data_IF_288997127395
#
_entry.id   IF_288997127395
#
_cell.length_a   1.000
_cell.length_b   1.000
_cell.length_c   1.000
_cell.angle_alpha   90.00
_cell.angle_beta   90.00
_cell.angle_gamma   90.00
#
_symmetry.space_group_name_H-M   'P 1'
#
loop_
_entity.id
_entity.type
_entity.pdbx_description
1 polymer ?
#
# COMPACT_ATOMS: atom_id res chain seq x y z
N UNK A 1 -1.55 23.39 -31.56
CA UNK A 1 -2.19 23.63 -30.45
C UNK A 1 -1.61 22.58 -29.31
N UNK A 2 -0.83 23.90 -28.23
CA UNK A 2 0.13 22.57 -27.80
C UNK A 2 -1.75 22.16 -26.17
N UNK A 3 -1.45 20.85 -26.54
CA UNK A 3 -2.77 20.14 -25.83
C UNK A 3 -2.56 20.32 -24.52
N UNK A 4 -2.70 20.62 -23.19
CA UNK A 4 -2.41 21.01 -21.68
C UNK A 4 -3.01 19.86 -21.40
N UNK A 5 -2.05 18.84 -20.64
CA UNK A 5 -2.46 17.87 -20.34
C UNK A 5 -3.10 17.95 -19.17
N UNK A 6 -3.95 17.44 -18.96
CA UNK A 6 -4.94 17.80 -18.02
C UNK A 6 -4.34 16.50 -16.92
N UNK A 7 -3.36 17.16 -15.77
CA UNK A 7 -2.99 16.13 -15.44
C UNK A 7 -3.57 17.05 -13.91
N UNK A 8 -3.47 16.18 -12.34
CA UNK A 8 -3.13 16.35 -10.91
C UNK A 8 -2.26 17.63 -10.63
N UNK A 9 -1.48 18.14 -11.18
CA UNK A 9 -0.16 18.95 -11.38
C UNK A 9 -1.21 20.11 -11.52
N UNK A 10 -1.54 20.28 -12.68
CA UNK A 10 -2.21 20.99 -13.35
C UNK A 10 -3.25 21.64 -12.85
N UNK A 11 -4.12 20.89 -12.45
CA UNK A 11 -5.11 21.81 -11.48
C UNK A 11 -4.96 22.06 -10.09
N UNK A 12 -3.86 21.39 -9.54
CA UNK A 12 -3.47 21.57 -8.07
C UNK A 12 -2.62 23.22 -8.35
N UNK A 13 -1.87 23.50 -9.27
CA UNK A 13 -1.30 24.94 -9.22
C UNK A 13 -1.90 25.70 -9.94
N UNK A 14 -3.57 25.46 -10.74
CA UNK A 14 -4.51 26.11 -11.08
C UNK A 14 -5.10 26.51 -9.64
N UNK A 15 -5.20 26.10 -8.84
CA UNK A 15 -6.03 26.19 -7.45
C UNK A 15 -5.59 26.63 -6.24
N UNK A 16 -3.91 26.16 -6.39
CA UNK A 16 -3.01 26.58 -5.24
C UNK A 16 -1.59 26.84 -6.07
N UNK A 17 -1.99 28.01 -6.26
CA UNK A 17 -0.06 28.70 -7.14
C UNK A 17 0.55 29.17 -5.74
N UNK A 18 0.09 28.97 -4.48
CA UNK A 18 0.95 29.70 -3.53
C UNK A 18 1.48 28.17 -2.83
N UNK A 19 1.20 27.24 -2.94
CA UNK A 19 1.63 25.68 -2.56
C UNK A 19 2.96 25.50 -3.66
N UNK A 20 2.72 25.52 -4.66
CA UNK A 20 3.97 25.22 -5.85
C UNK A 20 5.41 25.44 -5.41
N UNK A 21 5.90 24.46 -5.22
CA UNK A 21 7.31 24.58 -4.91
C UNK A 21 8.20 24.34 -5.84
N UNK A 22 8.93 25.33 -6.52
CA UNK A 22 9.58 25.29 -7.56
C UNK A 22 11.02 24.28 -7.28
N UNK A 23 11.22 24.36 -6.25
CA UNK A 23 12.71 22.86 -6.12
C UNK A 23 12.21 21.93 -6.06
N UNK A 24 10.64 21.16 -6.75
CA UNK A 24 10.32 20.10 -7.00
C UNK A 24 10.36 20.08 -8.73
N UNK A 25 10.51 18.83 -9.09
CA UNK A 25 10.16 18.89 -10.55
C UNK A 25 8.92 19.03 -11.10
N UNK A 26 7.83 18.94 -10.38
CA UNK A 26 6.36 18.69 -10.37
C UNK A 26 5.53 19.77 -10.19
N UNK A 27 6.32 21.17 -9.11
CA UNK A 27 5.80 22.01 -8.58
C UNK A 27 5.19 21.23 -6.94
N UNK A 28 5.10 19.98 -6.76
CA UNK A 28 4.01 19.73 -5.58
C UNK A 28 4.96 17.82 -5.28
N UNK A 29 4.74 17.74 -4.14
CA UNK A 29 5.50 16.34 -3.44
C UNK A 29 4.25 15.54 -2.84
N UNK A 30 4.17 14.76 -4.25
CA UNK A 30 3.09 13.51 -4.07
C UNK A 30 3.60 12.23 -3.38
N UNK A 31 2.91 12.29 -2.31
CA UNK A 31 3.83 10.85 -1.35
C UNK A 31 3.43 9.63 -2.10
N UNK A 32 2.14 9.03 -2.90
CA UNK A 32 1.83 7.86 -3.53
C UNK A 32 1.96 8.35 -4.72
N UNK A 33 1.36 7.16 -5.35
CA UNK A 33 0.70 7.19 -6.86
C UNK A 33 -0.91 6.56 -6.91
N UNK A 34 -1.14 6.96 -7.80
CA UNK A 34 -2.35 6.64 -8.13
C UNK A 34 -2.66 5.83 -10.16
N UNK A 35 -3.25 4.99 -10.36
CA UNK A 35 -2.68 4.60 -11.99
C UNK A 35 -4.30 5.89 -12.32
N UNK A 36 -3.50 6.04 -13.78
CA UNK A 36 -4.28 7.16 -14.86
C UNK A 36 -5.72 7.11 -14.19
N UNK A 37 -6.06 5.71 -15.22
CA UNK A 37 -7.67 5.31 -15.12
C UNK A 37 -8.28 4.94 -13.38
N UNK A 38 -7.59 5.07 -12.42
CA UNK A 38 -7.95 5.33 -10.66
C UNK A 38 -8.53 6.69 -10.11
N UNK A 39 -9.53 6.66 -9.66
CA UNK A 39 -9.84 7.84 -8.85
C UNK A 39 -9.71 7.52 -7.57
N UNK A 40 -9.83 8.67 -6.54
CA UNK A 40 -9.53 8.66 -5.11
C UNK A 40 -9.33 9.02 -4.36
N UNK A 41 -8.40 8.94 -3.04
CA UNK A 41 -7.49 9.66 -2.52
C UNK A 41 -5.92 9.41 -3.15
N UNK A 42 -5.66 10.49 -2.95
CA UNK A 42 -4.00 11.32 -3.33
C UNK A 42 -3.38 12.00 -2.15
N UNK A 43 -2.66 12.03 -1.78
CA UNK A 43 -1.59 12.94 -0.51
C UNK A 43 -0.88 13.21 -1.41
N UNK A 44 -0.52 14.54 -1.05
CA UNK A 44 0.01 15.59 -1.02
C UNK A 44 0.73 16.08 -0.38
N UNK A 45 2.22 15.96 -0.02
CA UNK A 45 2.98 16.80 0.94
C UNK A 45 3.00 18.54 0.55
N UNK A 46 2.73 19.13 1.63
CA UNK A 46 3.00 20.70 1.21
C UNK A 46 4.73 21.09 1.78
N UNK A 47 5.31 20.35 2.34
CA UNK A 47 6.93 20.78 2.54
C UNK A 47 7.14 20.04 2.55
N UNK A 48 9.05 19.69 2.64
CA UNK A 48 9.76 18.54 2.73
C UNK A 48 10.20 17.77 3.59
N UNK A 49 9.52 18.35 5.12
CA UNK A 49 9.19 17.74 6.28
C UNK A 49 8.38 16.54 6.84
N UNK A 50 7.09 17.14 5.83
CA UNK A 50 5.79 16.13 5.50
C UNK A 50 5.91 15.29 4.61
N UNK A 51 6.68 15.37 3.51
CA UNK A 51 7.02 14.52 2.46
C UNK A 51 8.39 13.32 2.71
N UNK A 52 8.75 13.88 4.18
CA UNK A 52 9.73 12.74 4.09
C UNK A 52 8.90 11.83 5.41
N UNK A 53 8.41 12.50 6.05
CA UNK A 53 7.47 12.00 7.11
C UNK A 53 6.80 10.73 6.25
N UNK A 54 5.59 11.26 5.50
CA UNK A 54 5.24 9.91 4.74
C UNK A 54 5.50 9.11 4.07
N UNK A 55 7.12 9.70 3.10
CA UNK A 55 7.38 8.88 2.60
C UNK A 55 8.36 7.59 3.14
N UNK A 56 8.48 7.82 4.83
CA UNK A 56 8.80 6.56 5.73
C UNK A 56 7.75 5.54 6.19
N UNK A 57 6.81 6.35 6.38
CA UNK A 57 4.93 5.66 6.32
C UNK A 57 5.05 4.37 4.86
N UNK A 58 4.95 4.88 3.83
CA UNK A 58 4.90 4.39 2.88
C UNK A 58 6.19 3.43 2.78
N UNK A 59 7.42 3.15 2.91
CA UNK A 59 8.57 2.84 2.59
C UNK A 59 8.93 1.49 4.18
N UNK A 60 8.20 2.14 4.96
CA UNK A 60 7.99 0.74 6.42
C UNK A 60 6.45 0.28 6.20
N UNK A 61 6.09 0.49 4.94
CA UNK A 61 4.24 -0.39 4.73
C UNK A 61 3.63 -0.16 6.14
N UNK A 62 3.57 1.07 6.70
CA UNK A 62 2.97 1.65 7.87
C UNK A 62 1.29 1.84 7.09
N UNK A 63 1.57 2.37 5.69
CA UNK A 63 0.34 2.89 5.31
C UNK A 63 -0.58 1.56 4.73
N UNK A 64 -2.22 1.99 5.66
CA UNK A 64 -3.14 1.23 5.41
C UNK A 64 -4.51 1.95 4.37
N UNK A 65 -4.73 1.13 2.82
CA UNK A 65 -5.19 1.72 1.97
C UNK A 65 -6.07 0.79 1.58
N UNK A 66 -7.56 1.43 1.53
CA UNK A 66 -8.68 0.30 1.12
C UNK A 66 -9.10 0.78 -0.87
N UNK A 67 -9.60 -0.16 -1.49
CA UNK A 67 -10.00 0.08 -3.11
C UNK A 67 -11.31 -0.46 -2.86
N UNK A 68 -12.26 0.38 -3.00
CA UNK A 68 -13.46 -0.12 -4.19
C UNK A 68 -13.64 -0.70 -5.54
N UNK A 69 -14.27 -1.89 -6.28
CA UNK A 69 -13.68 -2.23 -6.98
C UNK A 69 -15.20 -2.58 -7.35
N UNK A 70 -16.28 -2.29 -8.53
CA UNK A 70 -16.49 -3.41 -9.33
C UNK A 70 -16.19 -4.76 -9.82
N UNK A 71 -15.90 -5.81 -9.83
CA UNK A 71 -15.26 -6.68 -11.09
C UNK A 71 -16.58 -7.70 -11.08
N UNK A 72 -16.28 -7.99 -12.78
CA UNK A 72 -16.85 -9.25 -13.69
C UNK A 72 -17.36 -10.48 -12.69
N UNK A 73 -18.38 -10.42 -13.15
CA UNK A 73 -18.50 -12.45 -12.95
C UNK A 73 -18.98 -11.76 -11.03
N UNK A 74 -19.54 -13.15 -10.20
CA UNK A 74 -19.79 -13.68 -8.93
C UNK A 74 -18.63 -13.60 -8.68
N UNK A 75 -17.82 -13.33 -7.55
CA UNK A 75 -16.90 -13.86 -6.52
C UNK A 75 -17.28 -14.80 -5.54
N UNK A 76 -16.84 -16.01 -5.86
CA UNK A 76 -17.40 -17.46 -4.94
C UNK A 76 -17.10 -17.22 -3.73
N UNK A 77 -15.72 -16.47 -3.31
CA UNK A 77 -15.33 -16.67 -1.99
C UNK A 77 -15.38 -15.27 -1.53
N UNK A 78 -16.13 -15.11 -0.23
CA UNK A 78 -16.34 -13.72 0.16
C UNK A 78 -15.42 -12.83 0.94
N UNK A 79 -14.24 -13.74 0.93
CA UNK A 79 -12.96 -13.20 1.76
C UNK A 79 -12.33 -13.76 1.10
N UNK A 80 -11.15 -13.25 0.49
CA UNK A 80 -9.84 -14.47 0.09
C UNK A 80 -8.43 -13.20 -0.45
N UNK A 81 -7.42 -14.19 -0.17
CA UNK A 81 -6.23 -13.45 -0.44
C UNK A 81 -5.88 -13.69 -1.29
N UNK A 82 -4.88 -12.65 -2.28
CA UNK A 82 -4.54 -12.93 -3.50
C UNK A 82 -3.22 -12.68 -3.76
N UNK A 83 -2.24 -13.49 -3.45
CA UNK A 83 -0.84 -14.04 -3.55
C UNK A 83 0.06 -14.22 -4.52
N UNK A 84 -0.28 -13.76 -5.93
CA UNK A 84 0.61 -13.95 -7.27
C UNK A 84 1.27 -13.26 -6.70
N UNK A 85 2.53 -13.33 -7.29
CA UNK A 85 3.60 -12.70 -7.23
C UNK A 85 3.49 -12.03 -9.09
N UNK A 86 3.95 -10.55 -8.93
CA UNK A 86 3.84 -9.88 -10.52
C UNK A 86 5.09 -9.08 -10.76
N UNK A 87 5.14 -9.74 -12.34
CA UNK A 87 6.25 -9.40 -12.53
C UNK A 87 6.20 -8.08 -13.95
N UNK A 88 7.09 -7.70 -14.42
CA UNK A 88 6.81 -6.81 -15.91
C UNK A 88 6.64 -7.58 -17.09
N UNK A 89 5.51 -7.60 -17.93
CA UNK A 89 5.47 -8.64 -18.99
C UNK A 89 6.52 -8.11 -20.72
N UNK A 90 7.18 -8.72 -20.76
CA UNK A 90 8.11 -8.64 -22.07
C UNK A 90 7.37 -9.29 -23.09
N UNK A 91 6.14 -9.80 -23.65
CA UNK A 91 5.74 -10.31 -24.84
C UNK A 91 5.34 -9.29 -25.45
N UNK A 92 5.37 -8.94 -26.74
CA UNK A 92 5.22 -7.93 -27.74
C UNK A 92 3.90 -7.21 -27.93
N UNK A 93 3.83 -6.08 -27.75
CA UNK A 93 2.21 -5.86 -27.68
C UNK A 93 2.24 -5.61 -26.07
N UNK A 94 2.42 -6.20 -25.53
CA UNK A 94 2.21 -6.37 -24.16
C UNK A 94 3.00 -5.72 -22.90
N UNK A 95 4.12 -4.98 -23.04
CA UNK A 95 5.11 -4.48 -22.70
C UNK A 95 5.02 -3.12 -21.83
N UNK A 96 3.59 -2.63 -21.67
CA UNK A 96 2.64 -1.72 -21.27
C UNK A 96 2.36 -2.34 -19.93
N UNK A 97 1.67 -3.94 -19.95
CA UNK A 97 1.01 -4.49 -19.15
C UNK A 97 1.87 -4.79 -17.50
N UNK A 98 1.54 -5.28 -16.92
CA UNK A 98 2.44 -6.26 -15.67
C UNK A 98 1.68 -7.85 -15.76
N UNK A 99 1.96 -8.56 -15.49
CA UNK A 99 1.88 -10.10 -15.51
C UNK A 99 1.98 -10.90 -14.25
N UNK A 100 1.48 -12.22 -14.21
CA UNK A 100 1.28 -13.06 -12.71
C UNK A 100 2.84 -14.00 -13.30
N UNK A 101 3.33 -14.36 -12.18
CA UNK A 101 4.46 -15.39 -12.45
C UNK A 101 3.81 -16.44 -13.35
N UNK A 102 4.54 -16.91 -13.48
CA UNK A 102 4.30 -18.09 -14.58
C UNK A 102 3.61 -17.93 -16.25
N UNK A 103 3.46 -16.56 -16.32
CA UNK A 103 2.91 -16.27 -17.63
C UNK A 103 4.02 -15.74 -18.34
N UNK A 104 3.63 -16.51 -19.80
CA UNK A 104 4.79 -15.89 -20.96
C UNK A 104 5.05 -14.82 -20.97
N UNK A 105 6.64 -14.68 -20.78
CA UNK A 105 7.18 -13.11 -20.84
C UNK A 105 6.88 -12.33 -19.48
N UNK A 106 6.75 -12.98 -18.44
CA UNK A 106 7.34 -12.89 -17.18
C UNK A 106 8.30 -12.12 -16.44
N UNK A 107 8.66 -11.17 -16.46
CA UNK A 107 10.18 -10.81 -15.87
C UNK A 107 10.12 -10.35 -14.56
N UNK A 108 10.90 -10.66 -13.79
CA UNK A 108 11.43 -10.60 -12.46
C UNK A 108 9.92 -10.22 -11.52
N UNK A 109 9.53 -11.36 -10.91
CA UNK A 109 8.31 -11.32 -10.58
C UNK A 109 9.06 -11.07 -9.09
N UNK A 110 7.84 -9.97 -8.28
CA UNK A 110 8.21 -10.20 -6.94
C UNK A 110 6.45 -10.17 -6.02
N UNK A 111 6.85 -10.95 -4.75
CA UNK A 111 5.70 -11.24 -4.02
C UNK A 111 4.94 -9.66 -3.49
N UNK A 112 3.72 -9.92 -3.70
CA UNK A 112 2.79 -9.32 -3.54
C UNK A 112 0.99 -9.79 -3.05
N UNK A 113 0.50 -8.90 -2.32
CA UNK A 113 -0.53 -9.65 -1.38
C UNK A 113 -1.72 -8.85 -1.86
N UNK A 114 -3.10 -9.03 -2.12
CA UNK A 114 -4.08 -7.89 -1.98
C UNK A 114 -5.20 -8.89 -1.17
N UNK A 115 -6.00 -8.12 -0.05
CA UNK A 115 -6.85 -9.03 0.94
C UNK A 115 -8.17 -8.43 -0.21
N UNK A 116 -8.90 -9.60 -0.47
CA UNK A 116 -10.41 -9.39 -0.94
C UNK A 116 -11.14 -9.41 -0.31
N UNK A 117 -12.47 -8.31 -0.15
CA UNK A 117 -13.97 -9.08 0.69
C UNK A 117 -15.10 -8.34 -0.22
N UNK A 118 -16.11 -9.05 -0.53
CA UNK A 118 -16.64 -8.98 -0.93
C UNK A 118 -18.06 -8.07 -0.22
N UNK A 119 -18.55 -7.04 -0.42
CA UNK A 119 -19.62 -6.70 -0.26
C UNK A 119 -20.79 -6.67 -0.86
N UNK A 120 -21.17 -6.43 -2.35
CA UNK A 120 -22.32 -6.69 -2.60
C UNK A 120 -22.20 -7.72 -4.22
N UNK A 121 -23.45 -8.22 -4.45
CA UNK A 121 -23.42 -8.70 -5.72
C UNK A 121 -24.36 -7.88 -6.52
N UNK A 122 -24.66 -8.16 -7.73
CA UNK A 122 -25.36 -6.96 -8.54
C UNK A 122 -24.89 -7.30 -9.87
N UNK A 123 -25.76 -6.33 -10.56
CA UNK A 123 -25.61 -6.21 -12.60
C UNK A 123 -24.96 -5.05 -12.66
N UNK A 124 -23.90 -4.70 -14.03
CA UNK A 124 -23.47 -4.09 -14.55
C UNK A 124 -23.82 -3.59 -16.02
N UNK A 125 -24.88 -2.93 -16.61
CA UNK A 125 -24.60 -2.75 -17.77
C UNK A 125 -25.94 -4.74 -18.26
N UNK A 126 -26.43 -5.24 -17.31
CA UNK A 126 -27.12 -6.31 -17.48
C UNK A 126 -26.14 -7.63 -17.19
N UNK A 127 -24.78 -7.39 -16.83
CA UNK A 127 -23.43 -8.64 -16.49
C UNK A 127 -23.59 -8.41 -15.21
N UNK A 128 -23.52 -9.85 -15.13
CA UNK A 128 -22.87 -10.00 -13.33
C UNK A 128 -21.84 -9.03 -13.01
N UNK A 129 -21.79 -8.90 -11.71
CA UNK A 129 -20.53 -8.02 -11.55
C UNK A 129 -20.40 -7.99 -9.46
N UNK A 130 -19.67 -8.02 -8.91
CA UNK A 130 -19.19 -8.25 -7.40
C UNK A 130 -18.91 -6.95 -7.31
N UNK A 131 -19.04 -5.87 -6.03
CA UNK A 131 -18.51 -4.76 -5.50
C UNK A 131 -17.54 -5.61 -4.28
N UNK A 132 -16.46 -5.17 -4.65
CA UNK A 132 -15.21 -5.54 -3.42
C UNK A 132 -14.58 -4.54 -2.67
N UNK A 133 -14.35 -4.77 -1.62
CA UNK A 133 -13.20 -4.06 -1.02
C UNK A 133 -11.66 -4.89 -1.02
N UNK A 134 -11.03 -3.73 -1.87
CA UNK A 134 -9.32 -4.53 -2.07
C UNK A 134 -8.18 -4.01 -0.80
N UNK A 135 -7.72 -4.89 -0.28
CA UNK A 135 -6.55 -4.08 0.55
C UNK A 135 -5.62 -4.05 0.40
N UNK A 136 -4.48 -3.52 -0.56
CA UNK A 136 -3.54 -3.89 -0.68
C UNK A 136 -2.43 -3.95 -0.22
N UNK A 137 -1.73 -4.82 0.71
CA UNK A 137 -0.87 -4.98 1.62
C UNK A 137 0.53 -4.83 0.97
N UNK A 138 0.77 -5.03 -0.52
CA UNK A 138 1.95 -4.62 -0.86
C UNK A 138 1.60 -3.19 -2.09
N UNK A 139 2.30 -2.97 -2.91
CA UNK A 139 2.48 -1.27 -3.51
C UNK A 139 3.07 -2.29 -4.98
N UNK A 140 2.52 -2.97 -5.89
CA UNK A 140 3.27 -2.75 -7.19
C UNK A 140 2.16 -2.02 -8.39
N UNK A 141 2.79 -2.04 -9.01
CA UNK A 141 2.05 -1.56 -10.48
C UNK A 141 1.07 -2.03 -11.00
N UNK A 142 -0.01 -1.65 -11.19
CA UNK A 142 -1.33 -2.33 -11.61
C UNK A 142 -1.82 -3.47 -10.69
N UNK A 143 -1.42 -3.43 -9.43
CA UNK A 143 -1.46 -4.83 -8.75
C UNK A 143 -2.47 -5.26 -8.66
N UNK A 144 -3.77 -4.28 -7.94
CA UNK A 144 -5.16 -4.54 -8.11
C UNK A 144 -5.49 -5.21 -9.25
N UNK A 145 -5.93 -4.54 -10.21
CA UNK A 145 -5.70 -5.01 -11.71
C UNK A 145 -5.75 -6.11 -12.22
N UNK A 146 -4.79 -6.42 -11.72
CA UNK A 146 -4.09 -7.78 -12.20
C UNK A 146 -4.26 -8.74 -11.23
N UNK A 147 -4.37 -8.81 -10.12
CA UNK A 147 -4.76 -9.56 -9.25
C UNK A 147 -6.57 -10.41 -9.11
N UNK A 148 -7.06 -9.00 -9.81
CA UNK A 148 -8.67 -9.51 -10.16
C UNK A 148 -8.53 -10.06 -11.45
N UNK A 149 -7.88 -9.54 -12.12
CA UNK A 149 -7.86 -10.64 -13.54
C UNK A 149 -7.49 -11.74 -13.47
N UNK A 150 -6.68 -12.19 -12.76
CA UNK A 150 -6.26 -13.27 -12.28
C UNK A 150 -6.59 -14.59 -11.93
N UNK A 151 -7.79 -13.98 -10.99
CA UNK A 151 -8.73 -14.44 -10.63
C UNK A 151 -10.12 -15.00 -11.63
N UNK A 152 -9.93 -14.86 -12.31
CA UNK A 152 -11.35 -14.47 -13.63
C UNK A 152 -12.21 -13.32 -13.06
N UNK A 153 -11.81 -12.57 -12.49
CA UNK A 153 -12.88 -11.54 -12.45
C UNK A 153 -12.17 -9.99 -12.23
N UNK A 154 -11.98 -9.61 -13.87
CA UNK A 154 -10.96 -8.48 -14.15
C UNK A 154 -12.06 -7.14 -13.35
N UNK A 155 -11.44 -5.97 -13.38
CA UNK A 155 -11.94 -4.50 -12.78
C UNK A 155 -13.14 -4.24 -14.36
N UNK A 156 -14.39 -3.86 -13.83
CA UNK A 156 -15.20 -3.46 -15.00
C UNK A 156 -14.89 -1.93 -15.77
N UNK A 157 -14.54 -2.15 -16.59
CA UNK A 157 -13.99 -0.90 -17.67
C UNK A 157 -12.77 -0.78 -17.12
N UNK A 158 -11.61 -1.83 -17.11
CA UNK A 158 -9.92 -2.57 -17.42
C UNK A 158 -10.16 -2.60 -18.80
N UNK A 159 -9.74 -1.70 -19.71
CA UNK A 159 -9.35 -2.04 -21.11
C UNK A 159 -7.91 -3.00 -20.87
N UNK A 160 -6.89 -2.44 -20.40
CA UNK A 160 -5.74 -3.12 -20.48
C UNK A 160 -5.60 -4.59 -20.18
N UNK A 161 -6.73 -5.20 -18.69
CA UNK A 161 -6.60 -6.35 -18.42
C UNK A 161 -8.09 -7.33 -18.69
N UNK A 162 -8.47 -6.60 -19.64
CA UNK A 162 -9.70 -7.14 -20.00
C UNK A 162 -9.61 -7.90 -21.54
N UNK A 163 -7.94 -7.23 -21.84
CA UNK A 163 -7.81 -7.72 -23.34
C UNK A 163 -8.70 -6.88 -23.99
N UNK A 164 -8.99 -5.92 -24.02
CA UNK A 164 -9.89 -4.89 -25.22
C UNK A 164 -11.52 -4.84 -24.84
N UNK A 165 -12.06 -6.44 -24.25
CA UNK A 165 -13.53 -6.61 -23.38
C UNK A 165 -14.10 -5.75 -22.81
N UNK A 166 -13.47 -4.83 -22.36
CA UNK A 166 -14.32 -3.93 -21.43
C UNK A 166 -13.90 -2.15 -21.75
N UNK A 167 -14.90 -2.21 -23.24
CA UNK A 167 -14.33 -0.65 -23.56
C UNK A 167 -15.61 0.01 -23.31
N UNK A 168 -16.81 -0.38 -22.97
CA UNK A 168 -17.75 -0.36 -22.99
C UNK A 168 -18.41 0.54 -21.78
N UNK A 169 -18.01 0.86 -20.90
CA UNK A 169 -18.06 1.29 -19.18
C UNK A 169 -17.32 2.73 -19.30
N UNK A 170 -18.18 3.77 -19.45
CA UNK A 170 -17.53 5.09 -19.14
C UNK A 170 -15.94 5.39 -18.56
N UNK A 171 -15.93 4.57 -18.05
CA UNK A 171 -14.40 4.50 -16.66
C UNK A 171 -14.10 2.99 -16.07
N UNK A 172 -12.94 2.97 -15.93
CA UNK A 172 -12.53 1.93 -14.71
C UNK A 172 -13.24 1.92 -13.77
N UNK A 173 -13.97 0.85 -12.92
CA UNK A 173 -14.70 0.80 -11.62
C UNK A 173 -13.30 0.60 -10.52
N UNK A 174 -12.62 1.29 -10.33
CA UNK A 174 -11.59 0.90 -9.21
C UNK A 174 -11.34 2.77 -8.66
N UNK A 175 -11.39 2.45 -7.52
CA UNK A 175 -11.49 3.89 -6.48
C UNK A 175 -10.28 3.62 -5.34
N UNK A 176 -10.21 4.22 -4.96
CA UNK A 176 -9.20 4.45 -3.34
C UNK A 176 -9.34 5.32 -2.62
N UNK A 177 -10.51 4.52 -1.94
CA UNK A 177 -11.57 4.99 -1.01
C UNK A 177 -11.35 5.43 0.23
N UNK A 178 -9.99 4.11 0.75
CA UNK A 178 -9.70 4.48 2.01
C UNK A 178 -7.95 4.75 1.84
N UNK A 179 -7.25 6.28 2.63
CA UNK A 179 -5.79 6.39 2.71
C UNK A 179 -5.96 6.64 4.45
N UNK A 180 -5.05 5.62 5.39
CA UNK A 180 -4.64 5.71 6.50
C UNK A 180 -3.05 5.93 6.55
N UNK A 181 -3.11 7.24 6.98
CA UNK A 181 -0.84 7.16 6.74
C UNK A 181 -0.75 7.78 8.78
N UNK A 182 -0.23 7.06 9.55
CA UNK A 182 -0.10 6.96 11.03
C UNK A 182 1.20 7.83 10.86
N UNK A 183 0.83 8.97 10.62
CA UNK A 183 2.14 10.27 11.09
C UNK A 183 1.72 10.67 12.45
N UNK A 184 2.43 10.97 12.83
CA UNK A 184 3.01 12.05 14.23
C UNK A 184 2.81 13.61 14.34
N UNK A 185 2.20 14.07 15.20
CA UNK A 185 1.30 13.43 16.03
C UNK A 185 -0.07 12.94 16.29
N UNK A 186 -0.63 13.44 15.04
CA UNK A 186 -2.02 13.27 14.26
C UNK A 186 -1.84 12.02 13.38
N UNK A 187 -3.05 11.12 12.85
CA UNK A 187 -2.79 10.29 11.61
C UNK A 187 -3.74 10.49 10.99
N UNK A 188 -3.33 10.81 9.40
CA UNK A 188 -4.32 11.44 8.35
C UNK A 188 -5.03 10.27 8.23
N UNK A 189 -6.28 10.34 8.55
CA UNK A 189 -7.30 9.43 7.85
C UNK A 189 -8.47 10.06 6.91
N UNK A 190 -8.25 9.39 5.59
CA UNK A 190 -9.26 10.17 4.89
C UNK A 190 -10.23 8.92 3.98
N UNK A 191 -11.03 8.96 4.20
CA UNK A 191 -12.29 8.16 3.45
C UNK A 191 -12.49 9.09 2.47
N UNK A 192 -12.99 8.55 1.00
CA UNK A 192 -13.31 9.24 -0.36
C UNK A 192 -14.89 8.59 -0.38
N UNK A 193 -16.01 9.52 -0.85
CA UNK A 193 -17.25 9.00 -0.74
C UNK A 193 -17.25 7.43 -2.29
N UNK A 194 -18.00 7.05 -1.58
CA UNK A 194 -18.24 5.45 -2.46
C UNK A 194 -18.93 6.03 -4.05
N UNK A 195 -18.32 5.98 -5.19
CA UNK A 195 -18.89 6.43 -6.30
C UNK A 195 -19.74 5.03 -6.98
N UNK A 196 -19.85 3.94 -6.53
CA UNK A 196 -20.47 3.04 -6.90
C UNK A 196 -21.34 2.71 -6.64
N UNK A 197 -22.62 3.75 -6.81
CA UNK A 197 -24.41 3.65 -5.95
C UNK A 197 -25.33 3.73 -7.35
N UNK A 198 -26.24 3.34 -6.95
CA UNK A 198 -26.94 3.34 -8.68
C UNK A 198 -27.73 4.81 -9.21
N UNK A 199 -27.89 5.87 -7.87
CA UNK A 199 -27.89 7.14 -8.16
C UNK A 199 -27.30 7.88 -9.01
N UNK A 200 -25.89 7.64 -9.22
CA UNK A 200 -24.48 8.32 -10.07
C UNK A 200 -24.22 7.37 -10.81
N UNK A 201 -24.62 6.29 -11.21
CA UNK A 201 -24.37 5.35 -12.03
C UNK A 201 -25.66 4.10 -12.09
N UNK A 202 -26.58 4.39 -12.81
CA UNK A 202 -27.82 3.88 -13.18
C UNK A 202 -27.76 2.55 -13.97
N UNK A 203 -26.37 2.19 -14.43
CA UNK A 203 -26.12 0.58 -14.80
C UNK A 203 -25.58 0.24 -13.94
N UNK A 204 -25.47 0.52 -12.76
CA UNK A 204 -25.01 -0.52 -11.43
C UNK A 204 -26.04 -0.48 -10.77
N UNK A 205 -26.81 -2.08 -10.97
CA UNK A 205 -27.94 -2.20 -9.79
C UNK A 205 -27.25 -3.57 -8.78
N UNK A 206 -27.31 -2.79 -7.80
CA UNK A 206 -27.13 -3.92 -6.53
C UNK A 206 -28.51 -5.19 -6.24
N UNK A 207 -27.97 -6.53 -5.89
CA UNK A 207 -29.09 -7.02 -5.97
C UNK A 207 -28.92 -7.60 -4.26
N UNK A 208 -27.76 -8.02 -4.05
CA UNK A 208 -27.33 -8.84 -2.85
C UNK A 208 -25.95 -8.25 -1.99
N UNK A 209 -26.49 -7.37 -0.77
CA UNK A 209 -25.65 -7.16 0.35
C UNK A 209 -25.56 -8.65 1.06
N UNK A 210 -23.86 -8.53 1.35
CA UNK A 210 -23.29 -9.55 2.70
C UNK A 210 -22.65 -8.22 3.57
N UNK A 211 -22.26 -7.53 3.04
CA UNK A 211 -21.33 -6.24 4.35
C UNK A 211 -21.32 -4.89 4.09
N UNK A 212 -21.91 -4.19 5.03
CA UNK A 212 -21.80 -2.74 4.75
C UNK A 212 -20.43 -2.27 4.43
N UNK A 213 -19.97 -1.35 3.91
CA UNK A 213 -18.78 -0.44 3.72
C UNK A 213 -18.15 0.03 4.72
N UNK A 214 -19.01 0.75 5.52
CA UNK A 214 -18.50 1.48 6.61
C UNK A 214 -17.77 0.51 7.71
N UNK A 215 -18.62 -1.02 7.84
CA UNK A 215 -18.33 -1.86 8.79
C UNK A 215 -17.04 -2.53 8.42
N UNK A 216 -17.08 -2.57 7.14
CA UNK A 216 -15.84 -3.44 6.91
C UNK A 216 -14.39 -2.62 6.94
N UNK A 217 -14.67 -1.07 6.88
CA UNK A 217 -13.33 0.03 7.01
C UNK A 217 -13.33 0.14 8.06
N UNK A 218 -14.00 -0.19 9.23
CA UNK A 218 -14.07 -0.03 10.64
C UNK A 218 -13.30 -1.12 11.28
N UNK A 219 -13.84 -2.19 10.80
CA UNK A 219 -13.07 -3.51 11.00
C UNK A 219 -11.47 -3.54 10.36
N UNK A 220 -11.47 -3.30 9.67
CA UNK A 220 -9.91 -3.24 8.94
C UNK A 220 -9.24 -2.30 9.50
N UNK A 221 -9.22 -0.84 10.19
CA UNK A 221 -8.17 -0.11 10.93
C UNK A 221 -8.35 -0.61 12.22
N UNK A 222 -9.42 -1.43 12.82
CA UNK A 222 -9.36 -2.61 14.19
C UNK A 222 -7.87 -3.14 14.10
N UNK A 223 -8.17 -4.30 13.09
CA UNK A 223 -6.99 -4.96 12.80
C UNK A 223 -5.75 -4.51 12.79
N UNK A 224 -5.73 -3.30 11.77
CA UNK A 224 -4.43 -2.74 11.64
C UNK A 224 -4.03 -1.92 13.19
N UNK A 225 -4.75 -1.67 14.08
CA UNK A 225 -4.48 -0.94 15.29
C UNK A 225 -3.50 -2.29 15.82
N UNK A 226 -4.48 -3.26 15.76
CA UNK A 226 -4.28 -4.38 16.69
C UNK A 226 -2.48 -5.21 16.22
N UNK A 227 -2.67 -5.73 14.48
CA UNK A 227 -1.35 -5.55 14.28
C UNK A 227 -0.17 -4.77 14.70
N UNK A 228 -0.14 -3.16 14.45
CA UNK A 228 0.79 -2.16 14.86
C UNK A 228 1.15 -2.68 16.48
N UNK A 229 0.13 -2.73 17.24
CA UNK A 229 0.16 -2.77 18.89
C UNK A 229 1.28 -4.09 19.08
N UNK A 230 0.84 -5.53 17.90
CA UNK A 230 1.81 -6.27 17.76
C UNK A 230 3.12 -6.49 17.48
N UNK A 231 3.79 -5.68 16.68
CA UNK A 231 4.71 -5.34 16.09
C UNK A 231 5.49 -4.48 16.95
N UNK A 232 5.10 -3.62 17.91
CA UNK A 232 5.51 -2.67 18.67
C UNK A 232 6.03 -3.93 20.07
N UNK A 233 5.42 -4.42 20.61
CA UNK A 233 5.47 -5.58 21.71
C UNK A 233 6.42 -6.20 20.94
N UNK A 234 6.44 -6.86 19.87
CA UNK A 234 7.79 -7.90 19.38
C UNK A 234 8.81 -7.02 19.21
N UNK A 235 8.72 -5.47 18.62
CA UNK A 235 10.13 -4.82 18.70
C UNK A 235 10.82 -4.85 20.14
N UNK A 236 9.55 -4.74 21.27
CA UNK A 236 10.43 -3.98 22.53
C UNK A 236 10.94 -5.36 23.31
N UNK A 237 10.30 -6.57 22.98
CA UNK A 237 10.63 -7.87 23.43
C UNK A 237 12.16 -8.32 23.01
N UNK A 238 12.13 -8.13 21.44
CA UNK A 238 13.89 -8.24 21.04
C UNK A 238 14.42 -7.72 21.25
N UNK A 239 14.23 -6.36 21.93
CA UNK A 239 15.70 -5.11 22.00
C UNK A 239 15.86 -5.53 23.74
N UNK A 240 14.69 -5.84 24.51
CA UNK A 240 15.38 -6.16 25.54
C UNK A 240 16.39 -7.72 25.55
N UNK A 241 15.93 -8.43 24.64
CA UNK A 241 16.54 -9.81 24.91
C UNK A 241 17.76 -9.29 24.49
N UNK A 242 18.07 -8.79 23.36
CA UNK A 242 19.68 -8.29 22.89
C UNK A 242 19.91 -7.63 24.12
N UNK A 243 19.72 -6.63 24.89
CA UNK A 243 20.18 -6.17 25.88
C UNK A 243 20.62 -7.08 27.03
N UNK A 244 19.90 -7.83 27.64
CA UNK A 244 20.47 -9.05 28.06
C UNK A 244 21.30 -10.05 27.93
N UNK A 245 21.57 -9.90 26.44
CA UNK A 245 22.34 -10.55 25.97
C UNK A 245 23.73 -10.11 25.54
N UNK A 246 23.90 -8.35 25.92
CA UNK A 246 25.04 -7.95 25.80
C UNK A 246 25.78 -7.90 27.22
N UNK A 247 24.44 -7.80 28.46
CA UNK A 247 24.77 -7.84 29.75
C UNK A 247 25.01 -9.50 30.13
N UNK A 248 24.66 -10.29 29.82
CA UNK A 248 25.73 -11.63 30.14
C UNK A 248 27.01 -11.75 28.99
N UNK A 249 27.30 -11.22 27.92
CA UNK A 249 28.45 -11.28 27.08
C UNK A 249 29.51 -10.27 27.84
N UNK A 250 28.57 -9.24 28.55
CA UNK A 250 29.34 -8.34 29.75
C UNK A 250 30.41 -9.22 30.76
N UNK A 251 29.49 -9.38 31.62
CA UNK A 251 29.63 -9.76 32.82
C UNK A 251 30.70 -10.97 31.97
N UNK A 252 30.16 -12.27 31.74
CA UNK A 252 31.54 -13.16 30.63
C UNK A 252 32.64 -12.79 30.84
N UNK A 253 32.56 -11.74 30.09
CA UNK A 253 33.97 -10.89 30.01
C UNK A 253 34.93 -9.96 31.15
N UNK A 254 34.49 -9.30 32.21
CA UNK A 254 34.29 -9.22 33.43
C UNK A 254 34.89 -10.47 33.89
N UNK A 255 34.33 -11.17 34.03
CA UNK A 255 34.80 -12.77 34.95
C UNK A 255 36.21 -13.67 34.29
N UNK A 256 36.11 -13.63 32.96
CA UNK A 256 37.43 -14.11 32.20
C UNK A 256 38.61 -13.04 32.54
N UNK A 257 38.64 -11.81 33.44
CA UNK A 257 40.20 -11.59 33.22
C UNK A 257 39.93 -11.64 35.07
N UNK A 258 41.39 -12.59 34.62
CA UNK A 258 41.73 -13.27 35.68
C UNK A 258 42.72 -12.57 36.83
N UNK A 259 42.70 -12.51 38.46
CA UNK A 259 43.43 -12.21 39.20
C UNK A 259 44.82 -11.65 39.23
N UNK A 260 45.12 -12.85 38.07
CA UNK A 260 46.94 -12.19 37.53
C UNK A 260 46.64 -11.23 36.56
N UNK A 261 45.79 -11.15 35.63
CA UNK A 261 46.03 -10.49 34.60
C UNK A 261 45.74 -8.89 34.92
N UNK A 262 44.69 -8.86 36.47
CA UNK A 262 44.55 -7.46 36.79
C UNK A 262 45.71 -7.20 37.51
N UNK A 263 46.46 -7.97 38.17
CA UNK A 263 47.71 -7.80 39.00
C UNK A 263 48.75 -7.40 38.07
N UNK A 264 49.05 -8.04 36.82
CA UNK A 264 49.72 -7.56 36.34
C UNK A 264 49.64 -5.81 35.58
N UNK A 265 48.65 -5.65 34.95
CA UNK A 265 48.08 -4.90 34.62
C UNK A 265 48.39 -3.50 35.67
N UNK A 266 47.81 -3.67 37.16
CA UNK A 266 48.15 -2.59 38.39
C UNK A 266 49.63 -2.44 38.39
N UNK A 267 50.53 -3.36 38.07
CA UNK A 267 52.25 -3.60 38.55
C UNK A 267 52.50 -2.20 37.28
N UNK A 268 51.74 -2.76 36.03
CA UNK A 268 51.96 -1.61 34.79
C UNK A 268 51.71 -0.42 34.32
N UNK A 269 50.82 -0.03 35.49
CA UNK A 269 50.21 1.26 35.52
C UNK A 269 50.88 2.06 36.94
N UNK A 270 51.37 1.34 38.13
CA UNK A 270 52.38 1.67 38.49
C UNK A 270 53.50 2.11 38.34
N UNK A 271 54.39 1.41 37.15
CA UNK A 271 55.96 2.04 36.78
C UNK A 271 55.92 2.84 35.87
N UNK A 272 54.07 3.40 35.03
CA UNK A 272 54.42 4.55 34.08
C UNK A 272 54.03 5.98 34.85
N UNK A 273 53.29 5.45 36.28
CA UNK A 273 52.88 6.25 37.41
C UNK A 273 54.29 7.38 38.13
N UNK A 274 55.45 6.57 37.88
CA UNK A 274 56.37 7.01 38.28
C UNK A 274 57.29 8.28 36.85
N UNK A 275 56.96 9.39 37.76
CA UNK A 275 58.02 10.57 37.97
C UNK A 275 56.76 12.09 37.53
#
# INVERSE_FOLDING_TARGET
MWYEKHTVQAQLRHRFPQLADPSTYYGFRFCHQLDFSTSGALCVALNKAAAGQAYRCFKDRTVTKAYLALVRGWVEKETQTLDFSIGKNSSEGKTHMMCIEGTEGCENPKPCQTELLVLEYGLYDGDSVTKVLLKPLTGRTHQLRVHCSAIGHPIVGDFTYSLGADDTPYRMMLHAHLLHIPLEPEPLHVSAGDPFFSTLDPKWLPQRSLRTLTATVEALLEQRVEEDRKIKEEKKERARREEERRKGHREQRIEKESEEQRKQCQEWLSEWAGD
#
